data_IF_760849978525
#
_entry.id   IF_760849978525
#
_cell.length_a   1.000
_cell.length_b   1.000
_cell.length_c   1.000
_cell.angle_alpha   90.00
_cell.angle_beta   90.00
_cell.angle_gamma   90.00
#
_symmetry.space_group_name_H-M   'P 1'
#
loop_
_entity.id
_entity.type
_entity.pdbx_description
1 polymer ?
#
# COMPACT_ATOMS: atom_id res chain seq x y z
N UNK A 1 7.64 -38.58 -42.88
CA UNK A 1 7.05 -37.74 -41.66
C UNK A 1 7.49 -38.27 -40.18
N UNK A 2 8.40 -37.18 -39.78
CA UNK A 2 8.16 -36.55 -38.41
C UNK A 2 8.40 -35.08 -38.39
N UNK A 3 7.23 -34.19 -37.41
CA UNK A 3 6.89 -32.76 -37.53
C UNK A 3 8.61 -32.09 -36.71
N UNK A 4 9.00 -32.00 -37.50
CA UNK A 4 9.98 -30.41 -36.88
C UNK A 4 9.15 -30.07 -35.92
N UNK A 5 9.65 -29.66 -34.69
CA UNK A 5 9.49 -28.37 -33.55
C UNK A 5 9.46 -27.52 -33.92
N UNK A 6 8.19 -26.59 -33.89
CA UNK A 6 8.45 -25.08 -33.95
C UNK A 6 9.07 -24.50 -32.91
N UNK A 7 10.52 -23.79 -33.25
CA UNK A 7 11.04 -22.71 -32.42
C UNK A 7 10.00 -21.82 -31.62
N UNK A 8 10.26 -21.75 -29.70
CA UNK A 8 9.34 -21.07 -29.09
C UNK A 8 9.78 -19.42 -29.35
N UNK A 9 9.44 -18.73 -30.31
CA UNK A 9 9.21 -17.51 -30.76
C UNK A 9 8.45 -16.37 -28.92
N UNK A 10 9.84 -16.37 -28.66
CA UNK A 10 10.00 -15.29 -26.92
C UNK A 10 9.13 -13.90 -27.69
N UNK A 11 7.68 -14.05 -27.22
CA UNK A 11 6.63 -13.14 -27.34
C UNK A 11 7.80 -11.68 -27.12
N UNK A 12 7.80 -10.95 -28.58
CA UNK A 12 7.91 -9.30 -27.99
C UNK A 12 7.23 -8.48 -26.96
N UNK A 13 6.40 -8.95 -25.92
CA UNK A 13 5.69 -8.58 -25.04
C UNK A 13 6.89 -9.08 -23.82
N UNK A 14 7.26 -10.44 -24.19
CA UNK A 14 8.04 -11.17 -22.87
C UNK A 14 9.42 -9.95 -22.91
N UNK A 15 9.82 -10.07 -23.65
CA UNK A 15 11.01 -8.80 -23.82
C UNK A 15 11.26 -7.64 -23.54
N UNK A 16 10.18 -7.34 -23.96
CA UNK A 16 9.92 -5.63 -23.29
C UNK A 16 10.05 -5.83 -21.77
N UNK A 17 9.04 -6.61 -21.05
CA UNK A 17 8.51 -6.61 -19.78
C UNK A 17 10.13 -7.15 -19.52
N UNK A 18 11.07 -8.08 -19.79
CA UNK A 18 12.06 -8.14 -19.03
C UNK A 18 13.22 -7.24 -19.18
N UNK A 19 13.24 -6.79 -20.53
CA UNK A 19 14.09 -5.14 -20.45
C UNK A 19 13.56 -4.08 -19.38
N UNK A 20 12.28 -4.27 -19.27
CA UNK A 20 11.89 -3.07 -18.44
C UNK A 20 12.59 -3.34 -16.96
N UNK A 21 12.20 -4.76 -16.69
CA UNK A 21 12.42 -5.39 -15.35
C UNK A 21 13.79 -5.17 -14.83
N UNK A 22 14.87 -4.97 -16.17
CA UNK A 22 16.04 -4.82 -16.28
C UNK A 22 16.93 -3.84 -16.15
N UNK A 23 16.17 -2.93 -16.96
CA UNK A 23 16.52 -1.49 -16.74
C UNK A 23 16.17 -0.81 -15.15
N UNK A 24 14.60 -1.08 -14.77
CA UNK A 24 14.71 -0.74 -14.09
C UNK A 24 15.42 -1.29 -12.37
N UNK A 25 16.00 -2.42 -12.57
CA UNK A 25 17.01 -3.06 -11.56
C UNK A 25 18.11 -2.49 -11.77
N UNK A 26 18.35 -2.02 -13.12
CA UNK A 26 19.96 -1.26 -13.01
C UNK A 26 19.69 -0.01 -12.57
N UNK A 27 18.84 1.28 -12.64
CA UNK A 27 18.40 2.18 -12.30
C UNK A 27 18.40 2.09 -10.75
N UNK A 28 18.36 1.09 -10.23
CA UNK A 28 18.04 0.72 -8.60
C UNK A 28 19.82 0.65 -8.41
N UNK A 29 20.43 -0.38 -8.97
CA UNK A 29 21.60 -0.66 -9.00
C UNK A 29 21.97 0.54 -8.58
N UNK A 30 22.49 1.12 -9.77
CA UNK A 30 23.10 2.61 -9.70
C UNK A 30 22.89 3.85 -8.90
N UNK A 31 21.93 3.51 -8.75
CA UNK A 31 20.92 5.06 -7.36
C UNK A 31 21.50 3.94 -5.98
N UNK A 32 21.83 2.55 -5.91
CA UNK A 32 22.29 1.99 -4.90
C UNK A 32 23.87 2.17 -4.37
N UNK A 33 24.52 1.87 -5.52
CA UNK A 33 26.18 2.21 -5.69
C UNK A 33 26.30 3.28 -5.53
N UNK A 34 25.42 4.55 -5.56
CA UNK A 34 26.01 5.94 -5.66
C UNK A 34 26.04 6.30 -4.05
N UNK A 35 24.86 5.40 -3.30
CA UNK A 35 24.56 5.26 -1.92
C UNK A 35 25.51 4.86 -1.18
N UNK A 36 25.92 3.80 -1.81
CA UNK A 36 26.73 3.24 -1.26
C UNK A 36 27.99 3.70 -0.95
N UNK A 37 28.43 3.94 -2.09
CA UNK A 37 29.88 4.99 -2.44
C UNK A 37 29.85 6.12 -0.96
N UNK A 38 28.63 6.79 -1.50
CA UNK A 38 28.71 8.38 -0.35
C UNK A 38 28.93 8.19 1.01
N UNK A 39 27.74 6.84 1.58
CA UNK A 39 27.40 6.56 2.77
C UNK A 39 27.33 5.21 3.33
N UNK A 40 28.07 4.27 2.57
CA UNK A 40 28.38 3.27 2.87
C UNK A 40 29.25 2.74 3.82
N UNK A 41 30.58 3.51 4.26
CA UNK A 41 31.21 3.68 4.84
C UNK A 41 30.41 3.96 6.71
N UNK A 42 29.71 5.05 6.95
CA UNK A 42 28.78 5.55 7.61
C UNK A 42 27.94 4.79 7.76
N UNK A 43 27.26 4.17 7.26
CA UNK A 43 26.51 2.85 7.39
C UNK A 43 26.99 1.95 7.79
N UNK A 44 27.73 1.64 7.60
CA UNK A 44 28.58 0.11 8.20
C UNK A 44 29.51 0.53 10.06
N UNK A 45 29.66 1.91 9.87
CA UNK A 45 30.10 2.45 11.34
C UNK A 45 28.89 2.32 12.04
N UNK A 46 27.65 2.70 11.85
CA UNK A 46 26.26 3.16 12.67
C UNK A 46 25.70 1.79 12.35
N UNK A 47 25.63 0.56 12.09
CA UNK A 47 25.50 -1.06 12.34
C UNK A 47 26.34 -1.60 13.07
N UNK A 48 27.73 -1.16 12.87
CA UNK A 48 28.17 -1.68 14.33
C UNK A 48 28.51 -0.60 15.37
N UNK A 49 27.97 0.45 15.92
CA UNK A 49 27.75 1.18 17.48
C UNK A 49 26.28 1.22 17.32
N UNK A 50 25.22 0.92 16.63
CA UNK A 50 23.57 0.86 17.12
C UNK A 50 23.19 -0.45 17.07
N UNK A 51 22.59 -1.42 17.85
CA UNK A 51 22.18 -2.48 17.61
C UNK A 51 20.60 -2.28 16.67
N UNK A 52 19.75 -1.27 17.20
CA UNK A 52 19.17 -1.11 16.19
C UNK A 52 19.11 -1.10 14.03
N UNK A 53 20.19 -0.59 14.43
CA UNK A 53 20.93 -0.42 12.90
C UNK A 53 20.98 -1.57 12.42
N UNK A 54 21.49 -2.99 13.17
CA UNK A 54 21.81 -4.32 12.82
C UNK A 54 20.52 -4.76 12.18
N UNK A 55 19.37 -4.84 12.55
CA UNK A 55 18.31 -5.47 12.57
C UNK A 55 17.43 -4.41 10.85
N UNK A 56 18.34 -3.27 10.53
CA UNK A 56 18.11 -3.59 9.50
C UNK A 56 18.41 -3.28 8.45
N UNK A 57 17.52 -3.46 7.12
CA UNK A 57 17.96 -4.14 5.63
C UNK A 57 18.90 -2.66 5.44
N UNK A 58 20.45 -2.98 4.92
CA UNK A 58 21.31 -1.95 4.52
C UNK A 58 20.96 -0.86 3.72
N UNK A 59 19.48 -1.17 2.73
CA UNK A 59 18.94 -0.20 2.09
C UNK A 59 18.09 0.60 2.57
N UNK A 60 17.66 -0.15 3.53
CA UNK A 60 17.34 0.92 4.34
C UNK A 60 17.73 2.11 5.21
N UNK A 61 18.92 1.89 5.20
CA UNK A 61 19.90 2.83 6.36
C UNK A 61 20.43 3.58 4.89
N UNK A 62 21.09 3.21 3.75
CA UNK A 62 21.22 4.30 3.23
C UNK A 62 20.42 5.09 2.50
N UNK A 63 19.07 4.76 2.53
CA UNK A 63 17.64 5.35 2.35
C UNK A 63 17.15 6.87 3.53
N UNK A 64 17.83 6.39 4.64
CA UNK A 64 17.98 6.94 5.77
C UNK A 64 19.25 8.48 5.90
N UNK A 65 20.27 8.14 5.68
CA UNK A 65 20.72 8.95 5.08
C UNK A 65 20.81 9.70 4.60
N UNK A 66 20.34 8.97 3.12
CA UNK A 66 19.68 10.16 2.14
C UNK A 66 18.79 11.20 2.16
N UNK A 67 18.04 10.91 3.37
CA UNK A 67 16.61 11.17 3.48
C UNK A 67 17.15 12.42 4.91
N UNK A 68 18.54 12.49 5.54
CA UNK A 68 18.74 13.37 6.62
C UNK A 68 19.82 13.88 5.92
N UNK A 69 20.47 14.01 4.88
CA UNK A 69 21.45 14.69 3.72
C UNK A 69 22.97 14.03 4.44
N UNK A 70 22.95 12.86 4.80
CA UNK A 70 24.18 12.46 5.57
C UNK A 70 24.64 12.57 7.24
N UNK A 71 23.28 13.24 7.79
CA UNK A 71 23.69 13.40 9.28
C UNK A 71 23.62 12.23 10.12
N UNK A 72 24.59 11.92 11.10
CA UNK A 72 24.75 10.44 11.52
C UNK A 72 23.82 10.70 12.57
N UNK A 73 23.87 11.84 13.62
CA UNK A 73 23.01 12.40 14.26
C UNK A 73 21.31 12.58 14.21
N UNK A 74 21.25 12.97 13.75
CA UNK A 74 19.58 12.94 13.05
C UNK A 74 19.21 11.66 13.03
N UNK A 75 19.72 10.70 12.42
CA UNK A 75 19.60 9.20 11.96
C UNK A 75 19.65 8.15 13.16
N UNK A 76 20.43 8.70 14.04
CA UNK A 76 20.35 7.82 14.93
C UNK A 76 19.39 8.60 16.14
N UNK A 77 18.98 9.49 16.41
CA UNK A 77 17.77 10.25 16.69
C UNK A 77 16.43 9.79 16.70
N UNK A 78 16.35 9.18 14.96
CA UNK A 78 15.46 8.87 14.26
C UNK A 78 15.18 7.16 13.99
N UNK A 79 16.43 6.31 14.59
CA UNK A 79 16.52 5.06 15.01
C UNK A 79 15.68 5.33 16.60
N UNK A 80 16.19 5.59 17.58
CA UNK A 80 16.26 5.36 18.89
C UNK A 80 14.65 6.05 18.71
N UNK A 81 13.87 7.00 18.28
CA UNK A 81 12.75 7.18 18.61
C UNK A 81 11.64 6.00 18.03
N UNK A 82 12.25 5.23 16.55
CA UNK A 82 11.69 4.34 16.10
C UNK A 82 11.58 2.90 17.07
N UNK A 83 12.63 2.65 17.99
CA UNK A 83 12.70 1.68 18.94
C UNK A 83 12.01 1.88 20.06
N UNK A 84 11.59 3.40 20.79
CA UNK A 84 11.20 3.18 21.83
C UNK A 84 9.48 3.51 21.05
N UNK A 85 9.37 3.54 19.86
CA UNK A 85 7.97 3.58 19.99
C UNK A 85 7.38 2.20 19.56
N UNK A 86 8.18 1.23 18.97
CA UNK A 86 8.38 -0.25 18.73
C UNK A 86 8.17 -0.44 19.77
N UNK A 87 8.74 -0.23 21.16
CA UNK A 87 8.87 -1.23 22.05
C UNK A 87 7.58 -0.80 23.05
N UNK A 88 7.24 0.57 22.90
CA UNK A 88 5.63 0.64 23.55
C UNK A 88 4.66 0.34 22.72
N UNK A 89 4.81 0.10 21.49
CA UNK A 89 3.54 -0.37 20.16
C UNK A 89 3.73 -1.91 20.32
N UNK A 90 4.67 -2.52 20.10
CA UNK A 90 4.93 -3.56 18.83
C UNK A 90 4.54 -4.85 19.53
N UNK A 91 5.28 -5.18 20.92
CA UNK A 91 5.03 -6.90 21.56
C UNK A 91 3.20 -6.81 22.13
N UNK A 92 3.18 -5.77 22.68
CA UNK A 92 1.77 -5.73 23.12
C UNK A 92 0.77 -5.38 22.29
N UNK A 93 0.48 -4.37 21.17
CA UNK A 93 -0.19 -4.40 20.07
C UNK A 93 -0.54 -5.68 19.34
N UNK A 94 0.47 -6.77 18.98
CA UNK A 94 0.57 -7.83 18.14
C UNK A 94 -0.33 -9.11 19.10
N UNK A 95 0.55 -8.98 20.29
CA UNK A 95 0.06 -10.06 20.93
C UNK A 95 -1.43 -9.81 21.60
N UNK A 96 -1.73 -8.39 21.75
CA UNK A 96 -3.30 -7.80 22.22
C UNK A 96 -4.63 -8.04 20.93
N UNK A 97 -3.66 -7.85 19.39
CA UNK A 97 -4.54 -8.12 18.60
C UNK A 97 -4.51 -9.41 18.53
N UNK A 98 -4.25 -10.43 18.67
CA UNK A 98 -4.33 -12.17 18.88
C UNK A 98 -5.48 -12.32 20.06
N UNK A 99 -5.09 -11.97 21.09
CA UNK A 99 -5.80 -12.42 21.61
C UNK A 99 -7.22 -11.95 21.99
N UNK A 100 -7.62 -10.61 21.40
CA UNK A 100 -8.69 -9.93 20.89
C UNK A 100 -9.08 -10.62 19.78
N UNK A 101 -8.96 -11.24 18.97
CA UNK A 101 -9.21 -12.09 17.87
C UNK A 101 -9.67 -13.36 18.16
N UNK A 102 -9.16 -13.93 19.11
CA UNK A 102 -9.46 -15.42 20.21
C UNK A 102 -10.52 -15.39 21.11
N UNK A 103 -10.60 -14.17 21.81
CA UNK A 103 -11.91 -12.89 22.58
C UNK A 103 -13.27 -13.84 21.75
N UNK A 104 -12.83 -12.50 20.10
CA UNK A 104 -13.97 -12.63 19.12
C UNK A 104 -14.26 -14.14 19.02
N UNK A 105 -13.74 -14.43 18.29
CA UNK A 105 -14.00 -16.50 18.27
C UNK A 105 -15.09 -16.72 19.02
N UNK A 106 -14.20 -17.01 20.13
CA UNK A 106 -15.61 -17.47 21.25
C UNK A 106 -16.38 -16.56 21.56
N UNK A 107 -16.60 -15.46 21.36
CA UNK A 107 -17.80 -14.53 21.98
C UNK A 107 -18.70 -14.69 20.67
N UNK A 108 -17.99 -14.87 19.60
CA UNK A 108 -19.04 -15.17 18.15
C UNK A 108 -19.25 -16.56 18.09
N UNK A 109 -18.61 -17.94 18.16
CA UNK A 109 -18.82 -19.43 18.01
C UNK A 109 -19.88 -19.64 17.09
N UNK A 110 -20.80 -19.35 17.55
CA UNK A 110 -22.20 -19.87 16.92
C UNK A 110 -22.64 -18.79 15.84
N UNK A 111 -22.42 -17.70 16.09
CA UNK A 111 -22.56 -16.51 14.74
C UNK A 111 -21.39 -17.45 13.52
N UNK A 112 -20.21 -17.48 13.92
CA UNK A 112 -19.35 -18.33 13.14
C UNK A 112 -19.56 -19.40 12.56
N UNK A 113 -20.36 -20.53 13.21
CA UNK A 113 -20.67 -21.78 12.90
C UNK A 113 -21.57 -21.41 11.44
N UNK A 114 -22.99 -20.49 11.70
CA UNK A 114 -23.55 -20.07 10.84
C UNK A 114 -23.00 -19.61 9.92
N UNK A 115 -21.84 -18.63 9.48
CA UNK A 115 -21.35 -17.95 8.54
C UNK A 115 -20.57 -19.43 7.64
N UNK A 116 -19.82 -19.95 8.56
CA UNK A 116 -19.33 -21.33 7.11
C UNK A 116 -20.26 -22.48 7.16
N UNK A 117 -21.56 -22.65 7.74
CA UNK A 117 -22.72 -23.35 6.87
C UNK A 117 -22.97 -21.95 5.56
N UNK A 118 -23.29 -21.00 5.54
CA UNK A 118 -23.65 -19.95 4.63
C UNK A 118 -21.97 -20.05 3.69
N UNK A 119 -21.64 -20.77 3.61
CA UNK A 119 -20.08 -20.66 2.92
C UNK A 119 -19.34 -19.47 2.50
N UNK A 120 -18.84 -18.72 4.00
CA UNK A 120 -18.40 -17.66 4.36
C UNK A 120 -17.09 -18.24 5.29
N UNK A 121 -15.67 -17.34 4.56
CA UNK A 121 -14.53 -18.01 5.04
C UNK A 121 -14.67 -17.26 6.67
N UNK A 122 -14.34 -18.18 7.30
CA UNK A 122 -14.35 -17.58 8.61
C UNK A 122 -13.14 -17.05 9.66
N UNK A 123 -12.14 -17.52 8.53
CA UNK A 123 -10.66 -17.10 9.01
C UNK A 123 -9.84 -15.88 8.67
N UNK A 124 -10.59 -15.00 7.88
CA UNK A 124 -10.67 -14.02 7.83
C UNK A 124 -10.75 -13.07 8.77
N UNK A 125 -9.41 -12.18 8.98
CA UNK A 125 -9.69 -11.03 9.86
C UNK A 125 -10.98 -10.53 9.86
N UNK A 126 -11.45 -10.17 8.65
CA UNK A 126 -11.96 -9.06 8.48
C UNK A 126 -13.67 -9.53 8.47
N UNK A 127 -13.77 -10.77 8.62
CA UNK A 127 -15.34 -11.65 9.46
C UNK A 127 -15.32 -11.21 10.29
N UNK A 128 -14.51 -11.54 11.53
CA UNK A 128 -14.75 -11.23 12.63
C UNK A 128 -14.90 -9.86 12.93
N UNK A 129 -14.02 -8.62 12.29
CA UNK A 129 -14.48 -7.48 12.29
C UNK A 129 -15.99 -7.17 12.27
N UNK A 130 -16.46 -7.42 10.91
CA UNK A 130 -17.48 -6.91 10.43
C UNK A 130 -19.00 -7.55 11.69
N UNK A 131 -18.47 -8.81 12.03
CA UNK A 131 -19.43 -9.39 12.84
C UNK A 131 -19.54 -8.20 14.86
N UNK A 132 -18.22 -8.09 14.78
CA UNK A 132 -18.21 -6.84 16.04
C UNK A 132 -18.67 -5.46 15.48
N UNK A 133 -18.26 -5.47 15.13
CA UNK A 133 -18.97 -4.11 13.98
C UNK A 133 -20.92 -4.08 13.99
N UNK A 134 -21.07 -4.89 13.48
CA UNK A 134 -23.08 -5.46 13.03
C UNK A 134 -23.61 -6.31 14.48
N UNK A 135 -22.69 -6.21 15.55
CA UNK A 135 -23.34 -6.99 17.13
C UNK A 135 -23.48 -8.09 16.88
N UNK A 136 -22.70 -9.23 15.83
CA UNK A 136 -22.99 -10.23 15.75
C UNK A 136 -24.17 -11.00 14.71
N UNK A 137 -24.84 -9.67 13.83
CA UNK A 137 -25.77 -9.74 13.16
C UNK A 137 -24.97 -10.95 11.71
N UNK A 138 -25.79 -12.20 11.97
CA UNK A 138 -25.19 -13.17 10.76
C UNK A 138 -25.62 -12.54 9.84
N UNK A 139 -27.06 -12.09 9.51
CA UNK A 139 -27.57 -12.07 7.68
C UNK A 139 -26.77 -10.88 7.62
N UNK A 140 -26.56 -9.40 8.18
CA UNK A 140 -26.27 -8.43 7.48
C UNK A 140 -24.40 -8.76 6.99
N UNK A 141 -23.81 -9.42 7.96
CA UNK A 141 -22.40 -9.99 7.92
C UNK A 141 -22.13 -10.75 6.40
N UNK A 142 -23.77 -11.41 5.99
CA UNK A 142 -23.53 -12.30 4.77
C UNK A 142 -23.74 -11.61 3.57
N UNK A 143 -24.85 -10.64 3.47
CA UNK A 143 -24.97 -9.52 2.90
C UNK A 143 -24.21 -8.85 2.44
N UNK A 144 -23.20 -8.18 3.28
CA UNK A 144 -21.96 -8.20 2.84
C UNK A 144 -20.94 -8.18 2.75
N UNK A 145 -20.56 -9.75 2.88
CA UNK A 145 -19.57 -10.56 2.42
C UNK A 145 -19.86 -11.06 0.80
N UNK A 146 -21.09 -11.07 1.18
CA UNK A 146 -21.74 -11.61 -0.72
C UNK A 146 -21.82 -10.33 -1.65
N UNK A 147 -22.26 -9.16 -0.99
CA UNK A 147 -22.06 -7.86 -2.18
C UNK A 147 -20.35 -7.53 -2.46
N UNK A 148 -19.46 -7.76 -1.76
CA UNK A 148 -18.29 -7.82 -2.32
C UNK A 148 -17.53 -9.13 -2.99
N UNK A 149 -18.30 -10.34 -2.84
CA UNK A 149 -17.96 -11.03 -3.85
C UNK A 149 -18.49 -10.56 -4.93
N UNK A 150 -19.90 -10.31 -5.02
CA UNK A 150 -20.39 -10.02 -6.70
C UNK A 150 -19.71 -9.04 -6.96
N UNK A 151 -19.13 -7.78 -5.75
CA UNK A 151 -18.58 -6.93 -6.60
C UNK A 151 -16.94 -7.22 -7.47
N UNK A 152 -16.48 -8.33 -7.07
CA UNK A 152 -14.99 -8.62 -7.21
C UNK A 152 -15.32 -10.09 -8.67
N UNK A 153 -16.63 -10.54 -8.72
CA UNK A 153 -17.05 -11.12 -9.87
C UNK A 153 -16.96 -10.01 -11.10
N UNK A 154 -18.25 -9.11 -10.36
CA UNK A 154 -18.55 -7.86 -11.58
C UNK A 154 -16.99 -7.09 -12.19
N UNK A 155 -16.33 -6.90 -11.56
CA UNK A 155 -14.95 -6.64 -11.55
C UNK A 155 -14.45 -7.33 -12.33
N UNK A 156 -13.79 -8.63 -12.18
CA UNK A 156 -13.52 -9.55 -13.04
C UNK A 156 -14.21 -10.00 -14.51
N UNK A 157 -15.29 -9.61 -14.61
CA UNK A 157 -16.44 -9.52 -15.94
C UNK A 157 -16.07 -8.48 -16.75
N UNK A 158 -15.82 -7.19 -16.04
CA UNK A 158 -15.15 -6.01 -16.55
C UNK A 158 -14.11 -6.14 -17.26
N UNK A 159 -13.12 -6.43 -16.50
CA UNK A 159 -11.92 -7.11 -16.85
C UNK A 159 -12.05 -8.13 -17.97
N UNK A 160 -12.53 -9.02 -18.15
CA UNK A 160 -12.57 -9.42 -19.57
C UNK A 160 -13.29 -8.82 -20.72
N UNK A 161 -14.47 -8.20 -20.37
CA UNK A 161 -15.39 -7.21 -20.88
C UNK A 161 -14.66 -6.15 -22.13
N UNK A 162 -13.67 -5.66 -21.38
CA UNK A 162 -12.96 -4.74 -21.75
C UNK A 162 -11.45 -5.02 -22.38
N UNK A 163 -10.95 -6.36 -22.30
CA UNK A 163 -9.88 -6.66 -22.23
C UNK A 163 -9.14 -6.38 -23.81
N UNK A 164 -9.71 -6.10 -24.47
CA UNK A 164 -9.04 -5.17 -25.69
C UNK A 164 -8.86 -3.65 -25.70
N UNK A 165 -9.52 -3.53 -25.10
CA UNK A 165 -9.65 -1.71 -24.92
C UNK A 165 -8.35 -1.27 -23.91
N UNK A 166 -8.70 -2.13 -22.58
CA UNK A 166 -7.52 -2.36 -22.15
C UNK A 166 -6.03 -2.65 -22.96
N UNK A 167 -5.91 -3.30 -23.45
CA UNK A 167 -4.61 -3.49 -24.34
C UNK A 167 -3.95 -2.42 -25.10
N UNK A 168 -5.13 -2.15 -25.73
CA UNK A 168 -5.10 -0.14 -26.84
C UNK A 168 -4.72 0.53 -25.62
N UNK A 169 -5.12 1.07 -24.93
CA UNK A 169 -4.52 1.72 -23.86
C UNK A 169 -3.72 1.65 -23.14
N UNK A 170 -3.01 0.17 -23.02
CA UNK A 170 -1.84 -0.28 -22.87
C UNK A 170 -0.71 0.05 -24.11
N UNK A 171 -1.58 -0.29 -24.88
CA UNK A 171 -0.40 0.31 -26.33
C UNK A 171 0.03 1.46 -26.89
N UNK A 172 -0.84 2.17 -26.36
CA UNK A 172 -0.77 3.73 -26.55
C UNK A 172 -0.39 4.59 -25.35
N UNK A 173 0.73 3.63 -24.58
CA UNK A 173 1.23 4.33 -23.19
C UNK A 173 0.91 4.97 -22.12
N UNK A 174 -0.62 4.61 -21.98
CA UNK A 174 -1.59 5.01 -20.54
C UNK A 174 -1.10 3.37 -19.78
N UNK A 175 -0.57 3.97 -18.87
CA UNK A 175 0.23 2.78 -18.04
C UNK A 175 -0.72 3.33 -16.39
N UNK A 176 -1.48 2.67 -16.12
CA UNK A 176 -2.12 3.00 -15.25
C UNK A 176 -1.81 1.40 -14.42
N UNK A 177 -1.44 2.17 -13.05
CA UNK A 177 -1.18 1.09 -11.98
C UNK A 177 -1.41 -0.12 -11.20
N UNK A 178 -3.49 0.13 -12.04
CA UNK A 178 -4.31 -0.74 -11.11
C UNK A 178 -5.30 -0.89 -11.97
N UNK A 179 -5.32 -1.83 -13.19
CA UNK A 179 -6.33 -2.25 -13.80
C UNK A 179 -7.38 -2.38 -13.73
N UNK A 180 -8.19 -2.40 -12.85
CA UNK A 180 -9.67 -2.34 -11.88
C UNK A 180 -10.08 -0.82 -12.06
N UNK A 181 -9.38 -0.17 -12.14
CA UNK A 181 -9.42 1.56 -12.00
C UNK A 181 -9.80 1.64 -13.65
N UNK A 182 -8.79 1.05 -14.62
CA UNK A 182 -9.00 1.40 -15.84
C UNK A 182 -10.31 0.48 -16.62
N UNK A 183 -10.66 -0.84 -16.20
CA UNK A 183 -12.06 -1.45 -16.28
C UNK A 183 -13.58 -0.60 -15.95
N UNK A 184 -12.78 -0.32 -15.20
CA UNK A 184 -14.09 0.70 -14.52
C UNK A 184 -14.43 2.35 -14.82
N UNK A 185 -13.60 2.93 -15.37
CA UNK A 185 -13.14 3.82 -16.43
C UNK A 185 -14.09 3.78 -17.75
N UNK A 186 -13.95 2.50 -18.58
CA UNK A 186 -13.92 1.92 -19.34
C UNK A 186 -15.72 1.53 -19.29
N UNK A 187 -15.95 1.20 -18.51
CA UNK A 187 -17.15 0.49 -18.03
C UNK A 187 -18.18 2.01 -18.06
N UNK A 188 -17.87 3.21 -17.29
CA UNK A 188 -18.24 4.95 -16.86
C UNK A 188 -18.08 5.05 -18.81
N UNK A 189 -17.61 4.65 -19.48
CA UNK A 189 -17.26 5.42 -20.66
C UNK A 189 -18.13 4.26 -21.96
N UNK A 190 -18.27 3.66 -21.77
CA UNK A 190 -19.27 2.53 -22.46
C UNK A 190 -18.41 1.81 -23.16
N UNK A 191 -17.04 1.76 -22.99
CA UNK A 191 -16.20 1.20 -23.60
C UNK A 191 -15.29 1.58 -24.75
N UNK A 192 -15.87 3.35 -24.19
CA UNK A 192 -14.73 4.67 -25.64
C UNK A 192 -13.65 4.98 -25.09
N UNK A 193 -12.88 4.71 -25.92
CA UNK A 193 -11.33 4.32 -25.59
C UNK A 193 -10.52 6.02 -25.43
N UNK A 194 -11.43 6.58 -26.09
CA UNK A 194 -10.58 7.94 -26.70
C UNK A 194 -11.31 8.91 -25.50
N UNK A 195 -12.72 8.98 -24.68
CA UNK A 195 -12.81 9.25 -23.85
C UNK A 195 -12.44 9.17 -22.52
N UNK A 196 -12.06 7.96 -22.24
CA UNK A 196 -10.94 7.00 -21.45
C UNK A 196 -9.55 8.01 -21.12
N UNK A 197 -8.75 8.01 -22.20
CA UNK A 197 -7.55 8.95 -22.49
C UNK A 197 -8.04 10.34 -21.70
N UNK A 198 -8.95 11.22 -22.11
CA UNK A 198 -9.12 12.26 -22.43
C UNK A 198 -9.38 12.59 -20.37
N UNK A 199 -10.48 11.65 -19.86
CA UNK A 199 -10.31 11.51 -18.92
C UNK A 199 -9.09 11.04 -17.59
N UNK A 200 -8.28 10.80 -18.30
CA UNK A 200 -6.25 10.43 -17.87
C UNK A 200 -5.94 11.59 -17.81
N UNK A 201 -5.94 12.41 -19.13
CA UNK A 201 -4.86 13.38 -18.90
C UNK A 201 -6.01 14.52 -17.94
N UNK A 202 -7.54 14.97 -17.83
CA UNK A 202 -7.83 15.66 -16.84
C UNK A 202 -7.61 15.42 -15.36
N UNK A 203 -7.60 14.06 -15.18
CA UNK A 203 -6.99 13.58 -13.79
C UNK A 203 -5.55 13.55 -13.70
N UNK A 204 -4.81 13.96 -14.76
CA UNK A 204 -3.41 13.80 -14.15
C UNK A 204 -3.19 15.67 -14.22
N UNK A 205 -3.55 16.28 -14.83
CA UNK A 205 -3.57 17.89 -14.96
C UNK A 205 -4.06 18.41 -13.49
N UNK A 206 -5.19 18.21 -13.00
CA UNK A 206 -6.01 18.34 -11.54
C UNK A 206 -4.81 17.88 -10.53
N UNK A 207 -4.19 16.52 -10.59
CA UNK A 207 -3.38 16.48 -9.82
C UNK A 207 -1.95 17.19 -9.71
N UNK A 208 -1.88 17.17 -10.71
CA UNK A 208 -0.36 18.21 -10.83
C UNK A 208 -0.93 19.95 -10.22
N UNK A 209 -1.85 20.50 -10.48
CA UNK A 209 -2.63 21.41 -9.87
C UNK A 209 -2.71 21.59 -8.26
N UNK A 210 -3.39 19.66 -7.73
CA UNK A 210 -3.29 20.02 -6.41
C UNK A 210 -1.54 19.72 -6.18
N UNK A 211 -0.81 19.59 -6.54
CA UNK A 211 0.48 19.12 -5.87
C UNK A 211 0.82 20.39 -5.78
N UNK A 212 0.92 21.60 -6.61
CA UNK A 212 1.72 22.65 -7.17
C UNK A 212 0.92 23.30 -5.96
N UNK A 213 -0.46 23.26 -5.82
CA UNK A 213 -1.24 24.36 -4.88
C UNK A 213 -0.94 23.97 -3.01
N UNK A 214 -0.22 22.63 -3.01
CA UNK A 214 0.04 21.87 -1.85
C UNK A 214 1.84 22.12 -1.76
N UNK A 215 2.39 22.49 -2.61
CA UNK A 215 3.63 23.14 -2.82
C UNK A 215 3.89 24.56 -2.38
N UNK A 216 2.57 25.45 -3.08
CA UNK A 216 2.84 26.97 -2.65
C UNK A 216 2.39 26.76 -1.28
N UNK A 217 1.22 26.06 -0.50
CA UNK A 217 1.18 26.41 0.67
C UNK A 217 1.91 25.55 1.93
N UNK A 218 3.01 24.75 1.55
CA UNK A 218 3.88 24.03 2.16
C UNK A 218 4.63 25.22 2.72
N UNK A 219 4.90 26.35 2.24
CA UNK A 219 5.70 27.17 2.87
C UNK A 219 5.45 27.96 3.68
N UNK A 220 4.29 28.19 3.85
CA UNK A 220 3.65 29.24 4.85
C UNK A 220 3.40 28.55 5.88
N UNK A 221 4.39 28.72 6.94
CA UNK A 221 4.32 28.45 7.96
C UNK A 221 4.11 29.48 8.67
N UNK A 222 3.07 29.85 9.64
CA UNK A 222 2.66 30.66 10.11
C UNK A 222 3.54 31.24 11.54
N UNK A 223 4.87 31.85 11.28
CA UNK A 223 5.51 32.59 12.20
C UNK A 223 5.09 33.17 13.03
N UNK A 224 4.29 33.38 14.63
CA UNK A 224 4.74 34.27 15.48
C UNK A 224 3.38 34.97 15.73
N UNK A 225 2.88 34.48 17.05
CA UNK A 225 2.19 35.67 17.88
C UNK A 225 2.56 35.05 18.97
N UNK A 226 3.09 35.29 20.08
CA UNK A 226 2.88 35.23 21.67
C UNK A 226 1.31 35.38 21.97
N UNK A 227 1.16 34.18 23.08
CA UNK A 227 0.57 34.53 24.43
C UNK A 227 0.21 33.67 25.24
N UNK A 228 1.01 33.59 26.18
CA UNK A 228 0.65 32.94 27.98
C UNK A 228 -0.07 31.42 27.77
N UNK A 229 0.31 31.00 28.76
CA UNK A 229 0.09 30.06 29.85
C UNK A 229 -1.88 29.85 29.79
N UNK A 230 -2.31 28.47 30.04
CA UNK A 230 -2.60 27.97 31.46
C UNK A 230 -2.72 26.78 31.16
N UNK A 231 -2.63 26.08 32.61
CA UNK A 231 -2.51 24.40 33.06
C UNK A 231 -4.16 23.68 32.90
N UNK A 232 -3.99 23.03 32.57
CA UNK A 232 -5.40 21.61 32.20
C UNK A 232 -5.24 20.08 32.24
N UNK A 233 -5.16 19.46 33.07
CA UNK A 233 -4.90 18.09 32.88
C UNK A 233 -6.20 17.19 32.46
N UNK A 234 -6.23 16.17 32.05
CA UNK A 234 -6.86 15.02 32.05
C UNK A 234 -8.36 14.60 31.36
N UNK A 235 -8.65 14.29 30.37
CA UNK A 235 -9.00 12.85 30.70
C UNK A 235 -9.44 11.99 29.47
N UNK A 236 -9.38 10.67 30.04
CA UNK A 236 -9.87 9.54 29.14
C UNK A 236 -10.86 9.41 28.35
N UNK A 237 -10.74 9.20 26.89
CA UNK A 237 -12.04 8.53 26.61
C UNK A 237 -13.13 7.89 26.96
N UNK A 238 -14.37 7.67 27.53
CA UNK A 238 -15.23 6.96 27.64
C UNK A 238 -16.24 7.21 26.79
N UNK A 239 -16.30 6.46 25.65
CA UNK A 239 -17.36 5.90 24.71
C UNK A 239 -18.63 5.28 24.87
N UNK A 240 -19.77 5.63 25.38
CA UNK A 240 -20.94 4.56 25.81
C UNK A 240 -21.47 4.21 24.21
#
# INVERSE_FOLDING_TARGET
MPLMRENGGCSIFHYISVRARLFRRDFRSNKWDSLEERFGTTVTSLQQEISSAQSLKRIRLLRLMERFSGDVEEVRKFLQNVEERDHDVNADSRACRRERREELKSKYATQLAALTQAGINVDCPCTLWQLEKNQGDVNKVIEKMSHRREKKEKLAELDTKYASQIAQLEADGIKIKNKRRLAHLLEKADGQVDVVKQLISEWKEKKGQHREYRHRHRNISPGGTTAQETHGAASCWRKR
#
